data_IF_150730180048
#
_entry.id   IF_150730180048
#
_cell.length_a   1.000
_cell.length_b   1.000
_cell.length_c   1.000
_cell.angle_alpha   90.00
_cell.angle_beta   90.00
_cell.angle_gamma   90.00
#
_symmetry.space_group_name_H-M   'P 1'
#
loop_
_entity.id
_entity.type
_entity.pdbx_description
1 polymer ?
#
# COMPACT_ATOMS: atom_id res chain seq x y z
N UNK A 1 9.48 37.30 2.52
CA UNK A 1 8.35 37.06 2.89
C UNK A 1 7.60 35.83 2.74
N UNK A 2 7.39 34.95 3.62
CA UNK A 2 6.37 34.07 3.35
C UNK A 2 5.03 34.15 3.27
N UNK A 3 4.57 33.41 1.90
CA UNK A 3 3.28 33.80 1.43
C UNK A 3 1.98 32.97 1.87
N UNK A 4 2.15 33.27 3.47
CA UNK A 4 1.21 32.28 4.04
C UNK A 4 1.83 30.51 4.71
N UNK A 5 0.51 29.91 4.62
CA UNK A 5 1.01 28.86 5.60
C UNK A 5 -0.38 27.94 4.74
N UNK A 6 0.22 26.55 4.20
CA UNK A 6 -0.14 25.64 3.99
C UNK A 6 0.10 24.46 4.21
N UNK A 7 -1.28 23.59 4.64
CA UNK A 7 -1.38 21.81 4.90
C UNK A 7 -1.70 21.28 4.68
N UNK A 8 -1.72 19.60 4.24
CA UNK A 8 -2.11 18.60 4.02
C UNK A 8 -2.89 18.17 5.47
N UNK A 9 -4.02 17.53 5.37
CA UNK A 9 -4.25 16.78 6.37
C UNK A 9 -5.09 15.41 5.83
N UNK A 10 -4.89 14.40 6.06
CA UNK A 10 -5.09 13.16 5.40
C UNK A 10 -5.52 12.34 6.33
N UNK A 11 -6.50 12.19 6.41
CA UNK A 11 -7.18 11.56 7.36
C UNK A 11 -7.87 9.87 6.77
N UNK A 12 -7.02 9.47 7.53
CA UNK A 12 -7.24 7.47 7.38
C UNK A 12 -8.26 6.76 7.87
N UNK A 13 -8.93 5.97 7.82
CA UNK A 13 -10.22 5.37 8.50
C UNK A 13 -10.64 4.40 7.26
N UNK A 14 -11.08 2.89 7.84
CA UNK A 14 -11.19 2.20 7.48
C UNK A 14 -12.46 1.06 9.18
N UNK A 15 -13.59 1.03 9.02
CA UNK A 15 -14.14 0.56 9.72
C UNK A 15 -13.41 -1.15 10.28
N UNK A 16 -13.89 -1.96 11.33
CA UNK A 16 -13.12 -3.05 11.44
C UNK A 16 -14.05 -4.47 10.67
N UNK A 17 -12.83 -4.78 9.92
CA UNK A 17 -12.91 -5.30 8.54
C UNK A 17 -12.25 -6.83 8.91
N UNK A 18 -11.00 -6.97 10.47
CA UNK A 18 -10.55 -8.06 10.73
C UNK A 18 -11.57 -8.95 10.79
N UNK A 19 -11.69 -10.05 10.34
CA UNK A 19 -11.78 -11.59 10.50
C UNK A 19 -13.87 -11.41 10.26
N UNK A 20 -14.08 -10.11 9.64
CA UNK A 20 -15.58 -9.69 9.24
C UNK A 20 -15.88 -10.49 7.68
N UNK A 21 -14.91 -11.35 6.70
CA UNK A 21 -14.73 -11.69 5.76
C UNK A 21 -13.52 -11.06 4.79
N UNK A 22 -13.83 -12.07 3.22
CA UNK A 22 -11.94 -11.32 2.47
C UNK A 22 -12.80 -10.03 1.76
N UNK A 23 -13.67 -10.83 0.84
CA UNK A 23 -14.26 -10.32 -0.73
C UNK A 23 -15.94 -10.69 -0.46
N UNK A 24 -16.65 -9.45 -1.27
CA UNK A 24 -15.87 -8.12 -1.86
C UNK A 24 -15.91 -7.15 -0.48
N UNK A 25 -16.81 -7.13 0.77
CA UNK A 25 -16.05 -6.13 1.54
C UNK A 25 -16.12 -6.87 3.01
N UNK A 26 -14.73 -6.24 3.44
CA UNK A 26 -14.16 -7.14 4.41
C UNK A 26 -12.35 -7.19 4.41
N UNK A 27 -11.73 -7.82 4.71
CA UNK A 27 -9.98 -7.37 4.82
C UNK A 27 -9.68 -6.91 3.76
N UNK A 28 -9.93 -7.77 2.88
CA UNK A 28 -9.45 -6.59 1.87
C UNK A 28 -9.21 -5.56 1.37
N UNK A 29 -9.93 -5.10 2.11
CA UNK A 29 -9.81 -3.02 1.93
C UNK A 29 -8.74 -2.38 2.75
N UNK A 30 -8.64 -3.50 3.73
CA UNK A 30 -7.27 -3.20 4.77
C UNK A 30 -6.22 -2.85 3.66
N UNK A 31 -5.97 -4.34 2.95
CA UNK A 31 -5.03 -4.41 2.30
C UNK A 31 -5.12 -3.79 1.15
N UNK A 32 -5.50 -3.17 0.43
CA UNK A 32 -5.82 -2.53 -0.54
C UNK A 32 -5.22 -0.64 -0.12
N UNK A 33 -5.91 -0.30 1.09
CA UNK A 33 -5.15 0.76 1.67
C UNK A 33 -3.87 0.27 2.31
N UNK A 34 -3.28 -0.74 2.78
CA UNK A 34 -1.74 -0.84 3.07
C UNK A 34 -1.22 -0.57 1.62
N UNK A 35 -1.62 -1.47 0.18
CA UNK A 35 -0.53 -1.39 -0.74
C UNK A 35 -0.80 -0.16 -1.61
N UNK A 36 -1.48 0.43 -1.69
CA UNK A 36 -2.22 1.63 -2.44
C UNK A 36 -2.21 2.90 -2.02
N UNK A 37 -2.30 2.74 -0.31
CA UNK A 37 -2.02 4.49 0.08
C UNK A 37 -0.92 4.44 1.26
N UNK A 38 -1.09 3.26 1.96
CA UNK A 38 -0.61 3.45 2.92
C UNK A 38 1.05 3.73 2.78
N UNK A 39 1.45 2.39 2.72
CA UNK A 39 2.83 1.76 2.26
C UNK A 39 3.43 3.32 1.24
N UNK A 40 2.99 3.56 0.19
CA UNK A 40 3.14 4.74 -1.05
C UNK A 40 3.55 5.67 -0.31
N UNK A 41 2.67 6.12 0.24
CA UNK A 41 2.75 7.68 1.16
C UNK A 41 4.10 7.51 2.61
N UNK A 42 4.01 6.34 3.25
CA UNK A 42 5.18 6.28 4.03
C UNK A 42 6.69 6.50 3.60
N UNK A 43 6.76 5.25 2.19
CA UNK A 43 7.52 5.45 1.14
C UNK A 43 8.24 7.13 0.81
N UNK A 44 7.18 7.70 -0.10
CA UNK A 44 7.35 9.01 -0.47
C UNK A 44 7.50 9.78 0.51
N UNK A 45 7.09 9.90 1.58
CA UNK A 45 7.77 10.55 3.26
C UNK A 45 9.19 10.43 3.66
N UNK A 46 9.66 9.11 3.48
CA UNK A 46 11.24 8.42 3.99
C UNK A 46 12.05 9.22 3.11
N UNK A 47 11.52 8.87 1.08
CA UNK A 47 12.17 9.38 0.34
C UNK A 47 12.91 10.98 0.20
N UNK A 48 11.51 11.51 0.43
CA UNK A 48 11.87 13.17 0.48
C UNK A 48 12.93 13.38 1.57
N UNK A 49 12.61 12.70 2.72
CA UNK A 49 13.22 13.05 3.94
C UNK A 49 14.92 12.51 4.28
N UNK A 50 15.23 11.51 3.55
CA UNK A 50 16.64 11.15 3.06
C UNK A 50 17.45 12.00 1.89
N UNK A 51 16.36 12.56 0.98
CA UNK A 51 16.49 13.59 0.03
C UNK A 51 17.28 14.82 1.23
N UNK A 52 17.09 15.28 1.69
CA UNK A 52 16.89 16.78 2.81
C UNK A 52 15.64 17.30 2.65
N UNK A 53 15.23 17.10 2.13
CA UNK A 53 13.46 18.21 1.40
C UNK A 53 12.72 17.91 3.04
N UNK A 54 12.92 19.61 3.21
CA UNK A 54 11.74 19.76 4.38
C UNK A 54 10.57 19.82 4.23
N UNK A 55 9.45 19.21 4.68
CA UNK A 55 8.01 18.88 4.34
C UNK A 55 7.54 18.80 5.85
N UNK A 56 5.60 19.48 5.50
CA UNK A 56 5.23 19.26 6.45
C UNK A 56 3.56 18.96 6.30
N UNK A 57 3.53 17.51 6.74
CA UNK A 57 2.03 17.26 6.85
C UNK A 57 1.41 16.78 8.20
N UNK A 58 0.10 16.54 7.96
CA UNK A 58 -0.82 16.35 9.12
C UNK A 58 -1.32 15.01 8.80
N UNK A 59 -1.13 13.61 9.04
CA UNK A 59 -1.19 12.23 9.24
C UNK A 59 -2.05 12.04 10.22
N UNK A 60 -3.60 11.48 10.16
CA UNK A 60 -4.84 11.36 11.49
C UNK A 60 -5.14 9.56 10.75
N UNK A 61 -4.82 8.98 11.91
CA UNK A 61 -4.75 7.53 11.70
C UNK A 61 -6.74 7.48 12.57
N UNK A 62 -7.44 6.99 12.24
CA UNK A 62 -8.42 6.62 13.66
C UNK A 62 -8.43 5.52 14.00
N UNK A 63 -8.95 5.14 15.53
CA UNK A 63 -7.88 4.26 16.38
C UNK A 63 -8.41 3.23 16.22
N UNK A 64 -9.59 2.85 15.70
CA UNK A 64 -9.80 1.11 15.16
C UNK A 64 -9.17 1.21 13.62
N UNK A 65 -8.59 2.01 12.66
CA UNK A 65 -7.79 1.34 11.82
C UNK A 65 -6.21 1.29 12.21
N UNK A 66 -5.86 2.11 13.44
CA UNK A 66 -4.36 1.95 13.85
C UNK A 66 -4.20 0.57 15.01
N UNK A 67 -5.47 -0.22 15.69
CA UNK A 67 -5.25 -1.48 16.02
C UNK A 67 -5.71 -2.56 14.78
N UNK A 68 -5.86 -2.28 13.97
CA UNK A 68 -6.31 -3.02 12.82
C UNK A 68 -4.31 -3.14 12.33
N UNK A 69 -4.09 -2.42 11.77
CA UNK A 69 -2.92 -1.72 11.25
C UNK A 69 -1.34 -2.69 11.89
N UNK A 70 -1.68 -2.69 13.44
CA UNK A 70 -1.24 -2.86 14.64
C UNK A 70 -0.98 -4.51 14.70
N UNK A 71 -1.96 -5.13 14.03
CA UNK A 71 -2.35 -6.76 14.20
C UNK A 71 -1.54 -7.88 13.74
N UNK A 72 -1.06 -8.80 14.01
CA UNK A 72 -0.16 -9.47 13.33
C UNK A 72 -0.83 -10.42 12.44
N UNK A 73 -1.97 -10.70 12.25
CA UNK A 73 -2.83 -11.84 11.69
C UNK A 73 -2.80 -10.81 10.47
N UNK A 74 -3.41 -9.25 10.63
CA UNK A 74 -3.26 -8.12 9.36
C UNK A 74 -2.06 -8.33 8.51
N UNK A 75 -0.99 -8.11 9.09
CA UNK A 75 -0.08 -8.26 8.40
C UNK A 75 0.50 -9.62 7.92
N UNK A 76 0.49 -11.30 8.78
CA UNK A 76 0.50 -12.00 7.68
C UNK A 76 -0.47 -11.94 6.70
N UNK A 77 -1.64 -11.56 6.53
CA UNK A 77 -2.45 -11.87 5.85
C UNK A 77 -2.10 -10.59 4.59
N UNK A 78 -2.10 -9.72 4.61
CA UNK A 78 -1.57 -8.29 4.05
C UNK A 78 -0.07 -9.30 2.76
N UNK A 79 0.74 -9.71 3.55
CA UNK A 79 1.61 -10.25 3.01
C UNK A 79 1.48 -11.35 1.59
N UNK A 80 0.65 -12.34 2.38
CA UNK A 80 -0.80 -13.46 1.84
C UNK A 80 -0.94 -12.81 0.34
N UNK A 81 -2.10 -11.44 0.80
CA UNK A 81 -2.68 -10.58 -0.25
C UNK A 81 -1.90 -10.16 -1.27
N UNK A 82 -0.38 -9.55 -1.27
CA UNK A 82 0.47 -8.77 -1.83
C UNK A 82 1.19 -10.21 -2.64
N UNK A 83 1.45 -10.83 -2.21
CA UNK A 83 2.31 -12.27 -3.55
C UNK A 83 0.82 -12.35 -4.08
N UNK A 84 -0.14 -12.96 -3.99
CA UNK A 84 -1.02 -13.02 -4.84
C UNK A 84 -1.57 -12.58 -5.76
N UNK A 85 -1.55 -10.65 -5.67
CA UNK A 85 -1.39 -9.84 -6.88
C UNK A 85 -0.82 -9.97 -7.56
N UNK A 86 0.86 -9.73 -6.91
CA UNK A 86 2.00 -10.22 -7.74
C UNK A 86 2.10 -11.13 -8.76
N UNK A 87 1.93 -12.32 -8.49
CA UNK A 87 1.86 -13.31 -9.02
C UNK A 87 0.61 -13.57 -10.31
N UNK A 88 -0.66 -13.04 -9.88
CA UNK A 88 -2.03 -12.78 -10.96
C UNK A 88 -0.86 -11.40 -11.89
N UNK A 89 -1.01 -10.83 -11.57
CA UNK A 89 0.03 -9.94 -12.58
C UNK A 89 1.44 -10.25 -13.49
N UNK A 90 1.82 -11.15 -12.81
CA UNK A 90 2.64 -11.84 -13.74
C UNK A 90 1.75 -12.82 -14.59
N UNK A 91 0.67 -13.81 -14.07
CA UNK A 91 0.45 -14.61 -15.61
C UNK A 91 -0.36 -13.60 -16.40
N UNK A 92 -0.44 -12.54 -15.71
CA UNK A 92 -1.57 -11.11 -17.08
C UNK A 92 -0.25 -11.16 -17.83
N UNK A 93 0.87 -10.75 -17.80
CA UNK A 93 2.03 -10.60 -18.15
C UNK A 93 2.06 -11.58 -19.09
N UNK A 94 2.26 -12.68 -19.02
CA UNK A 94 2.43 -14.07 -20.14
C UNK A 94 1.13 -14.08 -20.75
N UNK A 95 -0.05 -14.03 -20.35
CA UNK A 95 -1.24 -13.76 -20.99
C UNK A 95 -1.42 -12.63 -22.50
N UNK A 96 -1.17 -11.95 -21.86
CA UNK A 96 -1.09 -10.52 -22.50
C UNK A 96 0.32 -10.76 -23.64
N UNK A 97 1.07 -11.68 -23.52
CA UNK A 97 2.41 -11.47 -24.67
C UNK A 97 1.63 -12.57 -25.47
N UNK A 98 1.40 -13.18 -25.01
CA UNK A 98 0.47 -14.47 -25.89
C UNK A 98 -0.44 -13.52 -26.98
N UNK A 99 -1.14 -13.64 -26.67
CA UNK A 99 -2.48 -12.86 -27.23
C UNK A 99 -1.88 -10.95 -28.13
N UNK A 100 -0.69 -10.95 -27.70
CA UNK A 100 -0.06 -9.94 -28.70
C UNK A 100 -0.48 -8.24 -28.29
N UNK A 101 -1.13 -8.24 -27.23
CA UNK A 101 -1.68 -7.06 -26.52
C UNK A 101 -0.45 -6.08 -25.54
N UNK A 102 0.25 -5.67 -26.64
CA UNK A 102 1.23 -4.92 -26.15
C UNK A 102 1.12 -3.89 -24.89
N UNK A 103 0.25 -3.26 -25.11
CA UNK A 103 -0.07 -1.90 -23.47
C UNK A 103 -0.77 -2.71 -22.37
N UNK A 104 -1.69 -3.89 -22.79
CA UNK A 104 -2.08 -4.46 -21.82
C UNK A 104 -0.76 -5.58 -20.69
N UNK A 105 -0.05 -5.61 -21.24
CA UNK A 105 1.41 -6.21 -20.82
C UNK A 105 1.79 -5.28 -20.26
N UNK A 106 2.52 -4.10 -21.16
CA UNK A 106 2.76 -3.23 -20.13
C UNK A 106 2.15 -3.02 -18.74
N UNK A 107 1.03 -2.87 -18.80
CA UNK A 107 0.29 -2.68 -17.98
C UNK A 107 0.42 -3.72 -16.45
N UNK A 108 0.19 -4.62 -16.83
CA UNK A 108 0.23 -5.78 -16.09
C UNK A 108 1.95 -6.30 -15.31
N UNK A 109 3.13 -5.50 -16.01
CA UNK A 109 4.12 -5.41 -15.54
C UNK A 109 4.56 -4.35 -14.59
N UNK A 110 4.00 -3.54 -15.04
CA UNK A 110 3.59 -2.34 -13.54
C UNK A 110 2.68 -2.34 -12.42
N UNK A 111 1.82 -3.53 -12.59
CA UNK A 111 1.57 -4.03 -11.35
C UNK A 111 2.14 -5.08 -10.42
N UNK A 112 2.71 -5.92 -11.55
CA UNK A 112 3.47 -6.69 -11.24
C UNK A 112 4.83 -6.35 -10.29
N UNK A 113 4.82 -5.17 -10.61
CA UNK A 113 6.35 -4.30 -10.08
C UNK A 113 6.00 -3.56 -9.23
N UNK A 114 5.07 -3.08 -8.70
CA UNK A 114 4.17 -2.30 -7.85
C UNK A 114 4.06 -3.58 -6.54
N UNK A 115 3.12 -4.57 -6.46
CA UNK A 115 2.63 -5.19 -5.30
C UNK A 115 4.07 -5.90 -4.99
N UNK A 116 5.00 -6.19 -6.22
CA UNK A 116 6.38 -7.12 -5.44
C UNK A 116 7.03 -5.34 -4.33
N UNK A 117 7.06 -4.79 -5.20
CA UNK A 117 7.74 -3.69 -4.60
C UNK A 117 7.38 -3.39 -3.14
N UNK A 118 5.88 -3.06 -2.57
CA UNK A 118 5.62 -3.06 -1.73
C UNK A 118 5.41 -4.19 -0.31
N UNK A 119 5.48 -4.99 -1.37
CA UNK A 119 5.72 -6.27 -0.10
C UNK A 119 7.45 -5.82 -0.17
N UNK A 120 7.74 -5.92 -0.90
CA UNK A 120 9.58 -6.14 -0.09
C UNK A 120 9.69 -4.27 0.56
N UNK A 121 8.63 -3.67 0.36
CA UNK A 121 8.90 -2.08 1.23
C UNK A 121 8.18 -2.78 2.19
N UNK A 122 7.28 -3.10 2.88
CA UNK A 122 6.25 -3.74 3.89
C UNK A 122 7.79 -4.78 4.64
N UNK A 123 8.39 -5.93 3.75
CA UNK A 123 9.03 -6.52 4.22
C UNK A 123 10.40 -6.05 5.09
N UNK A 124 11.08 -5.02 4.22
CA UNK A 124 12.49 -4.53 4.67
C UNK A 124 12.73 -3.18 5.20
N UNK A 125 11.79 -2.70 4.39
CA UNK A 125 12.00 -0.60 5.28
C UNK A 125 11.23 -0.29 6.03
N UNK A 126 10.18 -1.02 6.19
CA UNK A 126 9.17 -1.11 7.20
C UNK A 126 9.36 -2.03 8.40
N UNK A 127 9.74 -3.27 8.77
CA UNK A 127 10.06 -4.24 9.01
C UNK A 127 7.96 -4.72 9.86
N UNK A 128 7.47 -5.14 8.73
CA UNK A 128 6.43 -5.32 8.70
C UNK A 128 5.29 -4.32 9.73
N UNK A 129 5.56 -3.10 10.13
CA UNK A 129 4.98 -2.24 10.88
C UNK A 129 5.09 -0.82 10.34
N UNK A 130 3.52 -0.97 10.22
CA UNK A 130 3.05 0.72 9.28
C UNK A 130 2.96 1.58 10.37
N UNK A 131 2.96 1.86 11.79
CA UNK A 131 2.62 2.61 12.30
C UNK A 131 3.90 2.89 13.16
N UNK A 132 4.97 1.82 13.23
CA UNK A 132 6.51 2.34 13.74
C UNK A 132 6.74 2.46 14.93
#
# INVERSE_FOLDING_TARGET
MSNGAFTFVLHSHLPYAREAGMWPHGEEWVHEGISETYLPILDALNDLKEEGVDYRITLSVTPILAEQLGDPLIADHFETFAEERATWAAADVERFAESGDVELKRLAEYYHAWYSSTLKSFRSRHNRDILG
#
